data_IF_756987629025
#
_entry.id   IF_756987629025
#
_cell.length_a   1.000
_cell.length_b   1.000
_cell.length_c   1.000
_cell.angle_alpha   90.00
_cell.angle_beta   90.00
_cell.angle_gamma   90.00
#
_symmetry.space_group_name_H-M   'P 1'
#
loop_
_entity.id
_entity.type
_entity.pdbx_description
1 polymer ?
#
# COMPACT_ATOMS: atom_id res chain seq x y z
N UNK A 1 -13.58 5.38 12.15
CA UNK A 1 -13.73 5.68 10.76
C UNK A 1 -13.88 7.09 10.99
N UNK A 2 -13.56 7.67 9.46
CA UNK A 2 -13.66 9.22 9.11
C UNK A 2 -14.69 9.83 8.75
N UNK A 3 -15.81 8.35 8.82
CA UNK A 3 -17.09 8.96 8.65
C UNK A 3 -17.93 9.33 7.24
N UNK A 4 -16.96 9.06 6.24
CA UNK A 4 -17.11 9.75 5.15
C UNK A 4 -16.84 7.92 3.98
N UNK A 5 -16.79 7.02 3.67
CA UNK A 5 -16.82 6.06 3.67
C UNK A 5 -17.80 5.32 4.29
N UNK A 6 -17.98 4.31 2.77
CA UNK A 6 -19.08 3.57 3.11
C UNK A 6 -18.55 1.91 2.92
N UNK A 7 -17.52 2.13 3.16
CA UNK A 7 -16.60 0.73 2.67
C UNK A 7 -16.25 0.40 3.95
N UNK A 8 -15.71 -1.04 4.32
CA UNK A 8 -15.06 -1.47 5.34
C UNK A 8 -13.96 -2.27 5.20
N UNK A 9 -13.54 -2.09 3.90
CA UNK A 9 -11.95 -2.29 3.62
C UNK A 9 -10.89 -1.95 3.77
N UNK A 10 -10.06 -2.25 4.50
CA UNK A 10 -8.65 -1.84 4.42
C UNK A 10 -7.44 -2.13 3.74
N UNK A 11 -7.15 -1.29 2.93
CA UNK A 11 -5.98 -2.16 2.06
C UNK A 11 -4.51 -1.96 3.15
N UNK A 12 -3.62 -3.06 2.60
CA UNK A 12 -2.28 -3.55 3.04
C UNK A 12 -1.55 -3.62 2.65
N UNK A 13 -0.78 -3.05 2.45
CA UNK A 13 0.56 -3.01 1.45
C UNK A 13 2.18 -2.56 2.15
N UNK A 14 2.82 -3.54 2.04
CA UNK A 14 4.27 -3.59 2.52
C UNK A 14 5.66 -3.78 1.63
N UNK A 15 6.44 -3.09 2.39
CA UNK A 15 7.81 -3.11 1.55
C UNK A 15 8.92 -5.04 2.40
N UNK A 16 10.04 -5.13 1.41
CA UNK A 16 10.56 -6.36 1.50
C UNK A 16 11.45 -6.51 3.32
N UNK A 17 10.82 -5.14 3.82
CA UNK A 17 11.61 -5.51 5.33
C UNK A 17 11.75 -7.15 5.95
N UNK A 18 12.35 -7.27 6.78
CA UNK A 18 12.41 -8.84 7.53
C UNK A 18 10.80 -9.19 8.13
N UNK A 19 10.69 -7.94 9.09
CA UNK A 19 10.04 -8.20 10.32
C UNK A 19 8.42 -8.28 9.02
N UNK A 20 8.49 -7.71 7.94
CA UNK A 20 7.43 -6.93 6.94
C UNK A 20 6.24 -8.29 6.83
N UNK A 21 6.39 -9.52 6.93
CA UNK A 21 5.35 -10.44 7.27
C UNK A 21 5.11 -10.98 8.35
N UNK A 22 5.51 -10.88 9.55
CA UNK A 22 5.12 -10.70 10.78
C UNK A 22 4.24 -9.71 11.27
N UNK A 23 4.49 -8.67 11.17
CA UNK A 23 4.10 -7.26 11.06
C UNK A 23 2.68 -7.15 10.56
N UNK A 24 2.26 -8.02 9.01
CA UNK A 24 1.09 -7.49 8.65
C UNK A 24 0.84 -9.06 8.81
N UNK A 25 0.93 -10.13 9.22
CA UNK A 25 0.05 -11.03 9.87
C UNK A 25 -0.44 -9.89 11.24
N UNK A 26 -0.31 -10.01 11.79
CA UNK A 26 -0.70 -8.78 13.18
C UNK A 26 -1.40 -8.22 12.62
N UNK A 27 -1.26 -6.90 12.07
CA UNK A 27 -2.05 -5.74 11.59
C UNK A 27 -3.80 -6.66 10.72
N UNK A 28 -3.46 -7.78 9.99
CA UNK A 28 -4.52 -7.88 9.24
C UNK A 28 -5.28 -8.90 10.13
N UNK A 29 -5.09 -9.38 11.03
CA UNK A 29 -5.79 -10.42 11.90
C UNK A 29 -6.35 -9.32 12.99
N UNK A 30 -5.74 -8.22 13.35
CA UNK A 30 -6.16 -7.25 14.27
C UNK A 30 -7.83 -6.38 13.57
N UNK A 31 -7.53 -6.45 12.06
CA UNK A 31 -8.52 -5.87 11.43
C UNK A 31 -9.39 -6.64 11.26
N UNK A 32 -9.40 -7.64 11.11
CA UNK A 32 -10.38 -8.85 10.92
C UNK A 32 -11.37 -8.84 11.75
N UNK A 33 -10.62 -8.93 13.09
CA UNK A 33 -10.81 -8.94 14.48
C UNK A 33 -11.70 -7.92 14.80
N UNK A 34 -11.38 -6.54 14.30
CA UNK A 34 -12.34 -5.79 14.51
C UNK A 34 -13.32 -5.62 13.50
N UNK A 35 -13.87 -6.43 13.02
CA UNK A 35 -14.75 -6.50 11.68
C UNK A 35 -14.62 -5.85 10.32
N UNK A 36 -13.07 -5.48 10.21
CA UNK A 36 -12.60 -5.15 9.02
C UNK A 36 -12.37 -6.14 7.92
N UNK A 37 -12.82 -5.90 6.33
CA UNK A 37 -12.51 -6.13 5.29
C UNK A 37 -10.61 -6.29 4.68
N UNK A 38 -9.92 -6.99 5.24
CA UNK A 38 -8.54 -6.48 4.16
C UNK A 38 -8.16 -7.10 2.91
N UNK A 39 -7.98 -5.97 2.15
CA UNK A 39 -7.41 -6.46 0.81
C UNK A 39 -5.63 -6.17 0.98
N UNK A 40 -5.11 -7.59 1.01
CA UNK A 40 -3.53 -7.42 1.08
C UNK A 40 -3.19 -7.55 -0.27
N UNK A 41 -2.55 -6.97 -0.64
CA UNK A 41 -1.64 -6.31 -2.24
C UNK A 41 -0.28 -6.45 -2.30
N UNK A 42 -0.35 -7.16 -0.75
CA UNK A 42 1.69 -7.89 -1.08
C UNK A 42 2.76 -6.87 -0.90
N UNK A 43 3.56 -7.10 -1.69
CA UNK A 43 5.06 -6.32 -1.98
C UNK A 43 4.63 -5.26 -2.32
N UNK A 44 4.31 -3.81 -2.45
CA UNK A 44 3.84 -2.81 -3.17
C UNK A 44 5.00 -1.43 -2.43
N UNK A 45 5.05 -1.07 -3.64
CA UNK A 45 5.45 0.62 -3.34
C UNK A 45 4.44 1.58 -2.29
N UNK A 46 5.29 2.58 -1.69
CA UNK A 46 3.68 3.61 -1.10
C UNK A 46 3.04 4.13 -2.17
N UNK A 47 3.43 4.38 -3.43
CA UNK A 47 2.45 5.25 -4.16
C UNK A 47 1.51 4.16 -4.90
N UNK A 48 1.71 2.86 -4.95
CA UNK A 48 1.20 1.55 -5.11
C UNK A 48 -0.06 1.24 -4.30
N UNK A 49 -0.35 1.61 -2.90
CA UNK A 49 -0.77 1.48 -1.92
C UNK A 49 -1.76 2.47 -1.88
N UNK A 50 -1.30 3.86 -2.34
CA UNK A 50 -2.07 5.18 -2.10
C UNK A 50 -3.08 5.12 -3.23
N UNK A 51 -2.65 4.63 -4.44
CA UNK A 51 -3.69 4.38 -5.58
C UNK A 51 -4.37 3.06 -5.32
N UNK A 52 -3.85 2.04 -4.75
CA UNK A 52 -4.91 0.44 -4.26
C UNK A 52 -6.14 0.79 -3.31
N UNK A 53 -5.91 2.08 -2.51
CA UNK A 53 -7.26 2.32 -1.73
C UNK A 53 -7.89 3.19 -2.70
N UNK A 54 -7.63 4.15 -3.98
CA UNK A 54 -8.42 4.88 -4.26
C UNK A 54 -8.89 3.74 -5.53
N UNK A 55 -8.58 2.74 -5.98
CA UNK A 55 -9.25 1.95 -7.40
C UNK A 55 -9.65 1.17 -6.69
N UNK A 56 -9.89 0.51 -5.09
CA UNK A 56 -10.76 -0.42 -4.83
C UNK A 56 -11.90 0.22 -4.12
N UNK A 57 -11.94 1.58 -3.93
CA UNK A 57 -12.94 2.27 -3.16
C UNK A 57 -12.73 1.84 -1.93
N UNK A 58 -11.48 1.31 -1.26
CA UNK A 58 -11.65 1.06 0.21
C UNK A 58 -11.42 2.68 1.57
N UNK A 59 -12.19 2.24 2.57
CA UNK A 59 -11.98 2.99 3.69
C UNK A 59 -10.79 3.94 3.90
N UNK A 60 -9.62 3.33 3.59
CA UNK A 60 -8.43 3.86 4.07
C UNK A 60 -7.18 2.24 3.75
N UNK A 61 -6.20 2.79 3.87
CA UNK A 61 -4.67 1.75 3.81
C UNK A 61 -3.76 1.48 5.01
N UNK A 62 -2.93 0.97 4.90
CA UNK A 62 -1.76 0.66 5.79
C UNK A 62 -0.56 0.30 5.15
N UNK A 63 0.62 0.93 5.25
CA UNK A 63 1.15 0.34 4.29
C UNK A 63 2.88 0.29 5.44
N UNK A 64 3.04 -1.07 5.55
CA UNK A 64 3.97 -1.34 6.43
C UNK A 64 5.74 -1.20 5.91
N UNK A 65 6.40 0.05 6.32
CA UNK A 65 7.56 0.26 6.02
C UNK A 65 8.07 0.82 6.94
N UNK A 66 9.47 1.19 7.09
CA UNK A 66 10.15 2.07 8.06
C UNK A 66 11.05 2.99 6.98
N UNK A 67 10.58 3.11 5.67
CA UNK A 67 11.72 3.94 4.79
C UNK A 67 12.91 3.70 4.24
N UNK A 68 13.23 4.37 5.50
CA UNK A 68 15.39 4.71 4.99
C UNK A 68 15.85 4.23 6.48
N UNK A 69 15.09 3.86 7.14
CA UNK A 69 15.52 3.65 8.83
C UNK A 69 16.08 2.28 8.60
N UNK A 70 16.98 1.99 9.81
CA UNK A 70 17.77 0.34 9.58
C UNK A 70 17.02 -0.67 9.76
N UNK A 71 17.54 -1.89 9.29
CA UNK A 71 16.41 -2.92 9.30
C UNK A 71 15.65 -3.49 10.49
N UNK A 72 16.55 -3.11 11.18
CA UNK A 72 15.53 -3.88 12.86
C UNK A 72 14.34 -2.95 13.17
N UNK A 73 13.88 -2.07 12.58
CA UNK A 73 12.70 -1.09 12.16
C UNK A 73 11.78 -1.19 11.46
N UNK A 74 10.72 -1.09 11.51
CA UNK A 74 9.34 -1.24 10.74
C UNK A 74 8.13 -0.35 12.18
N UNK A 75 7.34 0.26 10.83
CA UNK A 75 6.47 0.84 11.04
C UNK A 75 4.91 0.84 10.15
N UNK A 76 4.04 1.38 10.57
CA UNK A 76 2.75 1.70 10.23
C UNK A 76 2.41 2.93 9.58
N UNK A 77 1.91 3.19 8.31
CA UNK A 77 1.56 4.72 7.59
C UNK A 77 0.28 4.58 6.93
N UNK A 78 -0.28 5.50 8.05
CA UNK A 78 -2.06 5.39 7.77
C UNK A 78 -2.43 6.24 6.72
N UNK A 79 -3.11 5.76 5.88
CA UNK A 79 -3.95 6.31 5.08
C UNK A 79 -5.36 6.46 5.09
N UNK A 80 -5.98 7.59 4.47
CA UNK A 80 -7.25 7.85 4.52
C UNK A 80 -7.85 7.23 3.07
N UNK A 81 -9.04 7.41 2.89
CA UNK A 81 -10.13 6.78 1.59
C UNK A 81 -9.49 7.40 0.72
N UNK A 82 -8.84 8.28 0.56
CA UNK A 82 -8.53 9.15 -0.90
C UNK A 82 -6.96 8.34 -1.02
N UNK A 83 -6.33 7.66 -0.20
CA UNK A 83 -5.11 7.27 -0.82
C UNK A 83 -3.86 8.26 0.00
N UNK A 84 -4.17 8.90 0.86
CA UNK A 84 -3.50 10.52 1.37
C UNK A 84 -3.03 9.62 2.60
N UNK A 85 -1.82 10.40 2.96
CA UNK A 85 -1.42 10.09 4.34
C UNK A 85 -2.29 10.81 5.09
N UNK A 86 -2.70 10.24 6.51
CA UNK A 86 -3.44 11.00 7.49
C UNK A 86 -2.93 12.50 7.97
N UNK A 87 -3.52 13.84 8.36
CA UNK A 87 -3.10 15.01 8.22
C UNK A 87 -2.62 14.62 10.06
N UNK A 88 -2.09 15.70 10.61
CA UNK A 88 -1.21 15.98 12.24
C UNK A 88 -3.08 15.86 12.79
N UNK A 89 -4.00 16.37 12.43
CA UNK A 89 -5.48 16.39 13.36
C UNK A 89 -6.29 14.75 13.71
N UNK A 90 -5.96 13.85 12.16
CA UNK A 90 -6.49 12.52 12.43
C UNK A 90 -5.53 11.95 13.00
N UNK A 91 -4.06 12.42 12.35
CA UNK A 91 -3.13 11.50 13.47
C UNK A 91 -3.33 11.41 15.32
N UNK A 92 -3.45 12.54 15.87
CA UNK A 92 -4.07 12.86 17.06
C UNK A 92 -4.96 11.92 17.39
N UNK A 93 -6.32 12.21 16.76
CA UNK A 93 -7.09 11.03 16.95
C UNK A 93 -7.07 9.80 17.13
N UNK A 94 -6.19 8.94 16.44
CA UNK A 94 -5.86 7.92 16.31
C UNK A 94 -5.37 7.38 17.80
N UNK A 95 -4.12 8.13 18.08
CA UNK A 95 -3.41 8.36 19.39
C UNK A 95 -4.30 8.32 20.37
N UNK A 96 -5.34 9.18 20.31
CA UNK A 96 -6.35 9.42 21.66
C UNK A 96 -6.89 8.15 21.94
N UNK A 97 -7.68 7.53 20.35
CA UNK A 97 -8.09 6.17 20.35
C UNK A 97 -7.70 5.11 21.50
N UNK A 98 -6.04 4.97 21.03
CA UNK A 98 -5.10 4.11 21.24
C UNK A 98 -4.84 4.40 22.36
N UNK A 99 -4.56 5.72 23.39
CA UNK A 99 -4.35 5.71 24.81
C UNK A 99 -5.28 5.62 25.80
N UNK A 100 -6.49 5.16 25.09
CA UNK A 100 -8.08 5.19 25.58
C UNK A 100 -8.72 3.93 25.95
N UNK A 101 -7.89 2.60 24.92
CA UNK A 101 -8.11 1.80 24.70
C UNK A 101 -9.83 1.48 24.05
N UNK A 102 -10.24 2.67 23.19
CA UNK A 102 -11.38 2.71 23.04
C UNK A 102 -11.58 2.37 21.60
N UNK A 103 -11.83 0.84 21.61
CA UNK A 103 -11.90 0.23 20.47
C UNK A 103 -12.58 -1.13 21.23
N UNK A 104 -13.42 -1.88 20.13
CA UNK A 104 -14.21 -3.00 20.45
C UNK A 104 -14.15 -3.98 19.62
N UNK A 105 -13.63 -4.99 19.38
CA UNK A 105 -14.04 -6.34 18.61
C UNK A 105 -15.34 -6.78 18.22
N UNK A 106 -15.27 -7.43 16.94
CA UNK A 106 -16.17 -7.48 16.30
C UNK A 106 -16.41 -8.85 17.31
N UNK A 107 -17.92 -10.00 16.63
CA UNK A 107 -18.32 -11.22 17.41
C UNK A 107 -17.78 -12.16 16.13
N UNK A 108 -17.81 -13.23 16.40
CA UNK A 108 -18.14 -14.49 15.35
C UNK A 108 -18.61 -13.92 13.86
N UNK A 109 -19.72 -13.74 14.30
CA UNK A 109 -20.18 -13.62 13.23
C UNK A 109 -19.98 -12.21 11.90
N UNK A 110 -19.59 -11.54 12.74
CA UNK A 110 -19.04 -10.41 12.22
C UNK A 110 -17.48 -9.68 12.03
N UNK A 111 -16.57 -10.96 12.08
CA UNK A 111 -15.08 -10.37 11.22
C UNK A 111 -14.89 -10.37 10.07
N UNK A 112 -14.29 -9.37 10.10
CA UNK A 112 -13.91 -8.74 8.46
C UNK A 112 -13.27 -10.06 7.46
N UNK A 113 -13.00 -9.92 6.48
CA UNK A 113 -12.70 -10.92 5.28
C UNK A 113 -11.18 -10.82 5.50
N UNK A 114 -10.40 -11.23 4.59
CA UNK A 114 -8.97 -11.51 4.23
C UNK A 114 -9.24 -11.56 2.59
N UNK A 115 -8.86 -10.86 1.27
CA UNK A 115 -8.31 -11.42 -0.01
C UNK A 115 -7.17 -10.90 -0.30
N UNK A 116 -6.38 -11.10 -1.47
CA UNK A 116 -5.12 -11.29 -1.58
C UNK A 116 -5.60 -10.64 -3.26
N UNK A 117 -4.50 -9.92 -3.49
CA UNK A 117 -4.86 -9.36 -4.60
C UNK A 117 -3.57 -8.76 -5.19
N UNK A 118 -2.59 -9.66 -5.73
CA UNK A 118 -1.30 -9.17 -6.26
C UNK A 118 -1.20 -8.31 -7.70
N UNK A 119 -2.61 -7.80 -8.10
CA UNK A 119 -2.69 -7.09 -9.63
C UNK A 119 -1.80 -5.36 -9.69
N UNK A 120 -2.31 -4.98 -8.41
CA UNK A 120 -1.82 -3.49 -8.06
C UNK A 120 -0.45 -2.65 -8.98
N UNK A 121 0.52 -3.72 -8.75
CA UNK A 121 1.60 -3.37 -9.31
C UNK A 121 1.38 -3.12 -10.30
N UNK A 122 0.80 -4.17 -11.26
CA UNK A 122 0.78 -3.71 -12.65
C UNK A 122 -0.18 -2.53 -13.00
N UNK A 123 -1.64 -2.64 -12.38
CA UNK A 123 -2.84 -1.45 -12.18
C UNK A 123 -1.43 0.41 -12.49
N UNK A 124 -0.66 0.20 -11.23
CA UNK A 124 0.00 1.29 -10.98
C UNK A 124 0.74 1.13 -12.64
N UNK A 125 1.59 0.58 -13.33
CA UNK A 125 2.38 1.15 -14.17
C UNK A 125 1.10 1.42 -15.33
N UNK A 126 0.41 0.38 -15.13
CA UNK A 126 -0.65 1.05 -16.85
C UNK A 126 -1.50 2.34 -16.25
N UNK A 127 -1.68 2.91 -14.93
CA UNK A 127 -1.99 3.67 -15.04
C UNK A 127 -0.98 4.64 -15.39
N UNK A 128 0.39 4.83 -14.90
CA UNK A 128 1.62 5.67 -15.26
C UNK A 128 1.69 5.77 -16.76
N UNK A 129 1.92 4.63 -17.58
CA UNK A 129 1.77 4.89 -19.20
C UNK A 129 0.79 5.12 -19.65
N UNK A 130 -0.15 5.31 -19.11
CA UNK A 130 -1.78 5.92 -19.92
C UNK A 130 -2.01 7.66 -19.43
N UNK A 131 -0.51 8.07 -18.16
CA UNK A 131 -0.94 9.66 -18.41
C UNK A 131 -0.14 10.47 -19.41
N UNK A 132 -1.27 11.33 -20.06
CA UNK A 132 -0.91 12.01 -21.31
C UNK A 132 0.80 12.53 -21.58
N UNK A 133 1.44 13.09 -20.49
CA UNK A 133 2.75 13.25 -20.50
C UNK A 133 3.76 11.82 -20.60
N UNK A 134 3.49 10.76 -20.55
CA UNK A 134 4.11 9.49 -20.72
C UNK A 134 3.99 8.95 -22.15
N UNK A 135 4.86 9.39 -23.10
CA UNK A 135 4.75 9.23 -24.36
C UNK A 135 5.63 8.08 -24.75
N UNK A 136 5.26 6.70 -24.20
CA UNK A 136 6.22 5.58 -24.12
C UNK A 136 6.88 5.50 -25.99
N UNK A 137 6.21 5.67 -27.17
CA UNK A 137 6.68 5.84 -28.30
C UNK A 137 8.23 6.50 -28.28
N UNK A 138 8.13 7.57 -27.98
CA UNK A 138 8.95 8.80 -27.48
C UNK A 138 10.17 7.81 -26.80
N UNK A 139 9.95 7.37 -25.89
CA UNK A 139 11.06 6.97 -24.94
C UNK A 139 11.60 5.40 -25.65
N UNK A 140 10.81 4.21 -26.36
CA UNK A 140 11.33 3.51 -27.11
C UNK A 140 12.25 3.79 -27.90
N UNK A 141 11.82 4.89 -28.84
CA UNK A 141 13.06 5.26 -29.80
C UNK A 141 14.03 5.83 -29.31
N UNK A 142 14.15 6.54 -27.86
CA UNK A 142 15.24 7.16 -27.27
C UNK A 142 16.04 5.99 -27.25
N UNK A 143 16.25 4.64 -26.90
CA UNK A 143 17.09 3.83 -26.66
C UNK A 143 17.54 3.72 -25.26
N UNK A 144 17.12 4.39 -24.10
CA UNK A 144 17.64 4.71 -23.17
C UNK A 144 18.15 3.38 -22.27
N UNK A 145 19.72 3.47 -21.80
CA UNK A 145 19.75 2.38 -20.82
C UNK A 145 20.02 3.15 -19.83
N UNK A 146 19.30 2.03 -18.77
CA UNK A 146 19.54 2.87 -16.99
C UNK A 146 20.12 1.39 -16.25
N UNK A 147 20.24 2.15 -15.02
CA UNK A 147 21.26 1.29 -13.74
C UNK A 147 20.29 1.82 -12.97
N UNK A 148 19.55 0.48 -12.18
CA UNK A 148 18.89 0.66 -11.04
C UNK A 148 19.54 -0.31 -9.87
N UNK A 149 19.57 0.77 -8.53
CA UNK A 149 19.91 -0.36 -7.32
C UNK A 149 18.43 0.14 -6.54
N UNK A 150 17.66 -1.24 -6.60
CA UNK A 150 16.42 -0.84 -5.50
C UNK A 150 16.73 -1.40 -4.30
N UNK A 151 17.88 -1.56 -3.63
CA UNK A 151 18.44 -1.89 -2.32
C UNK A 151 17.89 -3.37 -2.16
N UNK A 152 17.18 -4.42 -2.89
CA UNK A 152 16.71 -5.58 -2.88
C UNK A 152 15.65 -5.44 -2.01
N UNK A 153 14.59 -4.22 -2.53
CA UNK A 153 13.01 -4.39 -1.89
C UNK A 153 12.53 -4.16 -2.82
N UNK A 154 11.35 -3.50 -2.69
CA UNK A 154 10.06 -3.70 -3.88
C UNK A 154 10.21 -3.05 -4.85
N UNK A 155 11.07 -1.85 -4.64
CA UNK A 155 11.70 -1.35 -6.25
C UNK A 155 12.08 -2.51 -7.49
N UNK A 156 13.09 -3.88 -6.83
CA UNK A 156 13.03 -4.25 -7.82
C UNK A 156 11.95 -5.70 -8.33
N UNK A 157 10.85 -5.33 -7.69
CA UNK A 157 9.80 -6.23 -7.90
C UNK A 157 9.18 -4.91 -9.51
N UNK A 158 8.26 -3.64 -9.23
CA UNK A 158 7.83 -2.89 -9.99
C UNK A 158 8.67 -2.46 -10.68
N UNK A 159 10.09 -1.73 -10.90
CA UNK A 159 10.73 -1.59 -11.89
C UNK A 159 11.17 -2.22 -13.37
N UNK A 160 11.34 -3.33 -12.74
CA UNK A 160 11.90 -4.06 -14.12
C UNK A 160 10.58 -4.83 -15.04
N UNK A 161 8.74 -4.77 -14.83
CA UNK A 161 8.06 -4.62 -15.10
C UNK A 161 7.69 -3.14 -15.96
N UNK A 162 7.76 -2.20 -15.53
CA UNK A 162 7.49 -0.65 -15.95
C UNK A 162 8.67 -0.48 -17.23
N UNK A 163 10.17 -0.62 -16.77
CA UNK A 163 10.83 -0.71 -17.78
C UNK A 163 11.09 -1.38 -19.06
N UNK A 164 10.55 -2.40 -19.42
CA UNK A 164 10.24 -3.51 -19.85
C UNK A 164 9.00 -3.07 -20.72
N UNK A 165 7.86 -2.40 -20.11
CA UNK A 165 6.81 -1.59 -20.78
C UNK A 165 7.49 -0.52 -20.94
N UNK A 166 8.55 0.11 -20.83
CA UNK A 166 9.09 1.06 -21.44
C UNK A 166 10.06 0.75 -22.67
N UNK A 167 10.60 -0.40 -22.79
CA UNK A 167 11.18 -0.34 -23.64
C UNK A 167 12.56 0.07 -23.41
N UNK A 168 12.82 -0.09 -22.27
CA UNK A 168 14.26 0.72 -21.88
C UNK A 168 15.21 -0.57 -21.30
N UNK A 169 16.30 -0.56 -21.80
CA UNK A 169 17.98 -1.30 -21.60
C UNK A 169 18.19 -1.38 -19.93
N UNK A 170 17.97 -2.45 -18.82
CA UNK A 170 18.27 -2.40 -17.82
C UNK A 170 19.12 -3.44 -16.95
#
# INVERSE_FOLDING_TARGET
>A
RSGQSSSNTIVVGRDARISGEMVKNVVCGTLMGMGYDVLNIGLATTPTTELAVTMSGAAGGIIITASHNPRQWNALKLLNEKGEFLTAANGNEVLAIAEKEDFEYADVDHLGKYTEDNSFNKRHIDSVLALKLVDVEAIRKAHFKVCVDSINSVGGVILPELLDALGVEY
#
